data_IF_745934233655
#
_entry.id   IF_745934233655
#
_cell.length_a   1.000
_cell.length_b   1.000
_cell.length_c   1.000
_cell.angle_alpha   90.00
_cell.angle_beta   90.00
_cell.angle_gamma   90.00
#
_symmetry.space_group_name_H-M   'P 1'
#
loop_
_entity.id
_entity.type
_entity.pdbx_description
1 polymer ?
#
# COMPACT_ATOMS: atom_id res chain seq x y z
N UNK A 1 13.32 3.48 -10.69
CA UNK A 1 12.38 3.30 -9.95
C UNK A 1 11.86 2.23 -9.94
N UNK A 2 12.32 0.74 -9.38
CA UNK A 2 11.80 -0.64 -10.17
C UNK A 2 10.43 -0.62 -9.49
N UNK A 3 9.37 -0.89 -8.69
CA UNK A 3 8.20 -0.67 -8.65
C UNK A 3 8.03 0.19 -7.44
N UNK A 4 6.30 0.21 -7.61
CA UNK A 4 5.52 1.33 -6.13
C UNK A 4 4.79 0.18 -5.93
N UNK A 5 4.36 0.47 -4.40
CA UNK A 5 3.76 -0.32 -3.46
C UNK A 5 2.55 0.83 -3.39
N UNK A 6 1.55 0.16 -3.32
CA UNK A 6 -0.06 1.24 -2.94
C UNK A 6 -0.50 0.31 -1.77
N UNK A 7 -0.54 0.00 -0.88
CA UNK A 7 -1.22 -0.15 0.11
C UNK A 7 -2.49 -0.09 -0.01
N UNK A 8 -3.36 -0.09 -0.33
CA UNK A 8 -4.85 -0.02 -0.67
C UNK A 8 -5.44 1.49 -0.89
N UNK A 9 -6.81 1.35 -1.02
CA UNK A 9 -7.62 2.88 -1.27
C UNK A 9 -7.02 3.38 -2.41
N UNK A 10 -6.46 2.26 -3.25
CA UNK A 10 -5.90 3.59 -4.76
C UNK A 10 -7.03 4.11 -5.23
N UNK A 11 -8.06 3.21 -5.27
CA UNK A 11 -9.35 3.87 -5.89
C UNK A 11 -10.45 4.44 -4.64
N UNK A 12 -11.01 5.60 -4.66
CA UNK A 12 -11.78 6.28 -3.56
C UNK A 12 -13.08 5.69 -3.36
N UNK A 13 -13.66 4.68 -4.89
CA UNK A 13 -14.74 4.49 -5.01
C UNK A 13 -15.54 3.23 -5.50
N UNK A 14 -16.54 2.46 -5.64
CA UNK A 14 -16.81 1.16 -6.28
C UNK A 14 -17.47 1.99 -7.62
N UNK A 15 -18.16 3.33 -7.14
CA UNK A 15 -19.07 3.70 -8.42
C UNK A 15 -18.38 4.77 -9.62
N UNK A 16 -17.01 4.83 -9.68
CA UNK A 16 -16.11 5.06 -10.64
C UNK A 16 -16.52 4.71 -11.80
N UNK A 17 -16.78 5.33 -13.05
CA UNK A 17 -17.11 5.52 -14.37
C UNK A 17 -15.93 4.72 -15.27
N UNK A 18 -16.08 3.91 -16.16
CA UNK A 18 -15.23 3.39 -16.83
C UNK A 18 -14.30 4.37 -17.47
N UNK A 19 -14.87 5.57 -18.10
CA UNK A 19 -13.93 6.32 -18.43
C UNK A 19 -12.71 6.66 -17.85
N UNK A 20 -13.07 6.70 -16.28
CA UNK A 20 -12.30 7.67 -15.61
C UNK A 20 -11.16 6.29 -15.07
N UNK A 21 -11.36 4.97 -15.00
CA UNK A 21 -10.72 3.98 -14.71
C UNK A 21 -9.72 3.85 -15.96
N UNK A 22 -10.47 4.20 -17.17
CA UNK A 22 -9.62 4.13 -18.27
C UNK A 22 -8.31 5.15 -18.48
N UNK A 23 -8.90 6.18 -18.35
CA UNK A 23 -8.10 7.54 -18.19
C UNK A 23 -6.78 7.38 -16.35
N UNK A 24 -7.32 6.51 -15.70
CA UNK A 24 -6.21 5.87 -14.93
C UNK A 24 -5.58 5.18 -15.19
N UNK A 25 -5.62 4.25 -16.32
CA UNK A 25 -4.94 3.06 -16.89
C UNK A 25 -4.25 3.82 -17.85
N UNK A 26 -4.43 4.69 -18.72
CA UNK A 26 -3.60 5.18 -19.76
C UNK A 26 -2.47 6.32 -18.79
N UNK A 27 -2.61 6.96 -17.93
CA UNK A 27 -1.51 7.29 -17.02
C UNK A 27 -0.43 5.80 -16.80
N UNK A 28 -0.74 5.11 -16.10
CA UNK A 28 -0.44 3.69 -15.73
C UNK A 28 0.59 3.26 -16.82
N UNK A 29 0.08 3.01 -17.87
CA UNK A 29 0.62 2.40 -19.13
C UNK A 29 2.09 3.67 -19.58
N UNK A 30 2.03 4.70 -19.03
CA UNK A 30 2.84 5.78 -19.29
C UNK A 30 4.25 5.27 -18.48
N UNK A 31 4.05 4.69 -17.48
CA UNK A 31 5.10 3.68 -16.58
C UNK A 31 5.94 3.25 -17.78
N UNK A 32 7.29 3.56 -18.08
CA UNK A 32 8.69 2.80 -18.44
C UNK A 32 8.94 1.86 -17.97
N UNK A 33 9.56 1.80 -16.74
CA UNK A 33 10.15 0.61 -15.87
C UNK A 33 9.55 0.46 -14.85
N UNK A 34 8.54 1.18 -14.30
CA UNK A 34 8.27 0.72 -12.64
C UNK A 34 7.01 -0.23 -13.28
N UNK A 35 6.39 -0.92 -12.24
CA UNK A 35 5.39 -1.48 -11.96
C UNK A 35 4.36 -1.85 -10.85
N UNK A 36 3.46 -1.18 -10.81
CA UNK A 36 2.64 -0.75 -9.08
C UNK A 36 2.57 -2.61 -8.87
N UNK A 37 2.75 -2.47 -8.10
CA UNK A 37 1.96 -3.58 -7.02
C UNK A 37 0.82 -3.08 -5.96
N UNK A 38 -0.46 -2.92 -6.35
CA UNK A 38 -1.69 -2.84 -5.43
C UNK A 38 -2.09 -4.21 -4.46
N UNK A 39 -2.50 -3.61 -3.54
CA UNK A 39 -3.23 -4.48 -2.91
C UNK A 39 -4.90 -3.36 -2.66
N UNK A 40 -6.12 -4.13 -2.38
CA UNK A 40 -7.46 -3.28 -1.93
C UNK A 40 -7.27 -2.85 -0.58
N UNK A 41 -8.38 -1.54 -0.53
CA UNK A 41 -8.51 -1.15 0.90
C UNK A 41 -10.12 -1.31 1.65
N UNK A 42 -10.38 -0.36 2.04
CA UNK A 42 -11.83 -0.42 2.35
C UNK A 42 -12.41 0.84 1.24
N UNK A 43 -11.91 1.13 0.93
CA UNK A 43 -12.49 2.24 0.11
C UNK A 43 -12.76 1.55 -1.42
N UNK A 44 -12.19 0.79 -1.77
CA UNK A 44 -11.83 -0.04 -3.17
C UNK A 44 -11.80 -1.51 -2.79
N UNK A 45 -12.42 -2.64 -1.96
CA UNK A 45 -12.48 -3.73 -1.88
C UNK A 45 -12.67 -4.38 -3.04
N UNK A 46 -12.27 -6.08 -3.41
CA UNK A 46 -12.61 -6.79 -3.98
C UNK A 46 -13.70 -7.57 -4.20
N UNK A 47 -14.70 -6.77 -4.31
CA UNK A 47 -16.21 -7.54 -4.08
C UNK A 47 -16.61 -7.75 -4.99
N UNK A 48 -17.75 -8.48 -5.59
CA UNK A 48 -18.38 -8.52 -7.45
C UNK A 48 -18.49 -7.79 -7.78
N UNK A 49 -18.69 -6.59 -7.23
CA UNK A 49 -19.30 -4.93 -8.02
C UNK A 49 -17.64 -4.23 -8.03
N UNK A 50 -16.71 -4.58 -7.49
CA UNK A 50 -15.19 -4.05 -7.22
C UNK A 50 -15.30 -3.03 -8.81
N UNK A 51 -14.85 -1.54 -8.71
CA UNK A 51 -14.15 -0.95 -9.74
C UNK A 51 -12.78 -1.34 -10.37
N UNK A 52 -12.66 -2.32 -10.08
CA UNK A 52 -11.16 -3.18 -10.22
C UNK A 52 -11.66 -4.16 -11.69
N UNK A 53 -12.64 -4.67 -11.78
CA UNK A 53 -13.57 -5.90 -12.79
C UNK A 53 -13.82 -4.99 -14.13
N UNK A 54 -14.10 -3.58 -14.13
CA UNK A 54 -14.66 -3.04 -15.03
C UNK A 54 -13.92 -2.56 -15.87
N UNK A 55 -12.21 -2.97 -15.95
CA UNK A 55 -11.63 -2.71 -17.08
C UNK A 55 -10.32 -3.77 -17.10
N UNK A 56 -10.02 -4.00 -18.41
CA UNK A 56 -8.43 -5.00 -18.14
C UNK A 56 -7.21 -3.76 -17.73
N UNK A 57 -6.72 -3.60 -16.66
CA UNK A 57 -5.90 -3.06 -16.45
C UNK A 57 -4.41 -3.28 -17.43
N UNK A 58 -3.60 -2.31 -17.46
CA UNK A 58 -2.32 -2.75 -18.31
C UNK A 58 -1.29 -3.68 -16.96
N UNK A 59 -0.54 -4.22 -17.90
CA UNK A 59 0.48 -5.45 -17.59
C UNK A 59 1.37 -4.50 -16.62
N UNK A 60 1.48 -3.00 -16.55
CA UNK A 60 1.90 -2.64 -15.35
C UNK A 60 1.42 -2.34 -14.06
N UNK A 61 0.31 -3.00 -13.67
CA UNK A 61 -0.79 -2.54 -12.87
C UNK A 61 -0.50 -4.27 -12.40
N UNK A 62 -0.72 -4.37 -11.42
CA UNK A 62 -0.67 -5.42 -10.56
C UNK A 62 -1.53 -5.65 -9.26
N UNK A 63 -2.65 -5.76 -9.31
CA UNK A 63 -3.59 -5.89 -8.41
C UNK A 63 -3.54 -7.36 -7.22
N UNK A 64 -2.90 -7.38 -6.45
CA UNK A 64 -3.22 -8.64 -6.24
C UNK A 64 -4.39 -8.59 -5.12
N UNK A 65 -4.47 -10.41 -5.60
CA UNK A 65 -5.97 -11.30 -4.88
C UNK A 65 -6.33 -10.86 -3.46
N UNK A 66 -7.71 -10.99 -3.64
CA UNK A 66 -8.32 -11.08 -2.19
C UNK A 66 -7.50 -11.58 -1.55
N UNK A 67 -7.41 -11.11 -0.19
CA UNK A 67 -6.97 -12.34 1.21
C UNK A 67 -5.56 -11.85 1.20
N UNK A 68 -4.84 -13.14 2.04
CA UNK A 68 -3.58 -13.24 2.60
C UNK A 68 -2.74 -14.11 1.06
N UNK A 69 -1.65 -13.44 1.04
CA UNK A 69 -0.78 -13.95 -0.70
C UNK A 69 0.78 -13.08 -0.57
N UNK A 70 1.13 -13.96 -1.75
CA UNK A 70 2.57 -13.22 -1.83
C UNK A 70 2.77 -13.17 -3.26
N UNK A 71 3.29 -12.38 -3.89
CA UNK A 71 3.87 -12.24 -5.45
C UNK A 71 5.81 -12.22 -4.89
N UNK A 72 6.49 -12.98 -5.98
CA UNK A 72 7.62 -12.79 -5.95
C UNK A 72 8.21 -12.03 -7.34
N UNK A 73 9.24 -10.91 -6.94
CA UNK A 73 9.29 -10.27 -7.77
C UNK A 73 11.25 -10.27 -8.15
N UNK A 74 11.48 -11.70 -8.97
CA UNK A 74 12.39 -12.00 -9.08
C UNK A 74 13.73 -11.40 -9.67
N UNK A 75 13.40 -10.47 -10.77
CA UNK A 75 14.29 -9.85 -11.23
C UNK A 75 15.33 -8.78 -9.69
N UNK A 76 13.95 -8.43 -9.16
CA UNK A 76 14.58 -7.50 -8.02
C UNK A 76 15.19 -8.16 -6.67
N UNK A 77 14.82 -9.43 -6.68
CA UNK A 77 15.29 -10.48 -5.62
C UNK A 77 14.32 -10.38 -4.27
N UNK A 78 12.83 -9.71 -4.51
CA UNK A 78 12.29 -9.46 -3.62
C UNK A 78 10.72 -10.65 -3.66
N UNK A 79 9.91 -10.77 -2.09
CA UNK A 79 9.08 -11.43 -1.72
C UNK A 79 8.25 -10.52 -1.45
N UNK A 80 7.37 -9.94 -1.79
CA UNK A 80 6.10 -9.02 -1.19
C UNK A 80 5.05 -9.91 -0.81
N UNK A 81 4.42 -10.81 0.60
CA UNK A 81 3.66 -11.13 1.36
C UNK A 81 2.71 -9.58 1.55
N UNK A 82 1.50 -10.03 1.04
CA UNK A 82 0.25 -9.30 1.39
C UNK A 82 -1.28 -9.77 1.86
N UNK A 83 -1.59 -8.87 2.39
CA UNK A 83 -3.12 -8.88 2.65
C UNK A 83 -4.10 -7.95 1.80
N UNK A 84 -5.11 -8.44 0.66
CA UNK A 84 -5.83 -7.46 -0.22
C UNK A 84 -7.11 -7.59 0.40
N UNK A 85 -8.30 -6.64 0.43
CA UNK A 85 -9.26 -6.68 1.26
C UNK A 85 -10.52 -7.11 0.27
N UNK A 86 -11.48 -7.62 0.84
CA UNK A 86 -12.48 -8.17 -0.16
C UNK A 86 -14.00 -7.84 0.37
N UNK A 87 -13.79 -6.93 1.69
CA UNK A 87 -14.83 -6.54 1.80
C UNK A 87 -14.44 -4.67 2.65
N UNK A 88 -15.67 -4.35 3.64
CA UNK A 88 -15.55 -2.90 3.38
C UNK A 88 -14.92 -2.67 5.12
N UNK A 89 -15.22 -3.60 5.89
CA UNK A 89 -14.80 -3.66 7.59
C UNK A 89 -14.04 -4.83 7.33
N UNK A 90 -12.79 -4.70 8.37
CA UNK A 90 -12.37 -5.84 9.02
C UNK A 90 -12.16 -5.83 10.31
N UNK A 91 -13.03 -6.23 11.32
CA UNK A 91 -12.73 -6.29 12.42
C UNK A 91 -11.93 -6.89 13.64
N UNK A 92 -11.78 -7.67 12.66
CA UNK A 92 -10.99 -8.83 13.76
C UNK A 92 -9.36 -8.71 13.44
N UNK A 93 -8.32 -8.75 13.90
CA UNK A 93 -7.04 -9.09 13.69
C UNK A 93 -6.90 -9.60 13.01
N UNK A 94 -5.64 -9.67 12.30
CA UNK A 94 -4.99 -10.96 10.96
C UNK A 94 -4.25 -11.50 11.73
N UNK A 95 -3.84 -13.02 11.80
CA UNK A 95 -2.56 -14.04 12.17
C UNK A 95 -1.75 -13.24 11.04
N UNK A 96 -0.56 -12.42 11.45
CA UNK A 96 0.36 -12.37 10.96
C UNK A 96 1.12 -13.03 10.01
N UNK A 97 1.01 -13.02 8.45
CA UNK A 97 2.28 -13.41 7.61
C UNK A 97 3.47 -14.09 8.13
N UNK A 98 4.09 -15.39 8.01
CA UNK A 98 5.45 -15.11 8.24
C UNK A 98 6.03 -14.47 6.85
N UNK A 99 7.33 -14.65 6.82
CA UNK A 99 8.43 -14.04 5.84
C UNK A 99 8.58 -15.63 5.03
N UNK A 100 8.73 -15.63 3.57
CA UNK A 100 9.00 -16.39 2.67
C UNK A 100 10.15 -17.11 3.41
N UNK A 101 10.30 -18.39 3.36
CA UNK A 101 11.90 -18.98 3.67
C UNK A 101 12.74 -18.59 2.89
N UNK A 102 12.71 -18.50 1.46
CA UNK A 102 13.72 -18.08 0.59
C UNK A 102 14.71 -16.99 1.33
N UNK A 103 15.85 -17.33 1.39
CA UNK A 103 16.80 -17.05 1.88
C UNK A 103 17.32 -16.03 0.54
N UNK A 104 18.03 -14.32 1.07
CA UNK A 104 18.66 -13.51 0.47
C UNK A 104 17.86 -13.16 -0.55
N UNK A 105 16.64 -12.60 -0.14
CA UNK A 105 15.73 -11.80 -0.67
C UNK A 105 15.28 -11.06 0.09
N UNK A 106 14.91 -9.93 -0.37
CA UNK A 106 14.28 -8.54 0.55
C UNK A 106 12.52 -9.23 0.62
N UNK A 107 11.80 -9.31 1.57
CA UNK A 107 10.80 -9.40 2.44
C UNK A 107 10.32 -8.41 2.78
N UNK A 108 9.17 -8.18 2.17
CA UNK A 108 8.21 -6.89 2.36
C UNK A 108 6.90 -7.41 2.21
N UNK A 109 6.33 -6.68 3.58
CA UNK A 109 4.95 -6.94 4.05
C UNK A 109 4.18 -5.88 3.76
N UNK A 110 2.91 -6.24 3.02
CA UNK A 110 2.03 -4.97 2.48
C UNK A 110 0.38 -5.20 3.55
N UNK A 111 -0.17 -4.26 4.02
CA UNK A 111 -1.49 -4.25 4.43
C UNK A 111 -1.89 -2.73 4.12
N UNK A 112 -3.22 -3.10 4.89
CA UNK A 112 -4.05 -1.58 5.06
C UNK A 112 -4.85 -1.84 6.20
N UNK A 113 -4.58 -1.13 6.85
CA UNK A 113 -5.43 -1.43 8.31
C UNK A 113 -4.98 -0.18 9.17
N UNK A 114 -5.65 -0.24 10.46
CA UNK A 114 -5.30 0.86 11.15
C UNK A 114 -4.32 0.11 12.81
N UNK A 115 -3.58 1.17 13.43
CA UNK A 115 -2.48 0.82 14.32
C UNK A 115 -3.10 1.41 15.52
N UNK A 116 -4.74 2.00 15.40
CA UNK A 116 -5.68 2.19 16.74
C UNK A 116 -5.88 0.77 17.30
N UNK A 117 -5.73 1.01 18.80
CA UNK A 117 -6.55 0.18 19.84
C UNK A 117 -7.85 -0.89 19.36
N UNK A 118 -8.97 0.27 18.67
CA UNK A 118 -10.22 -0.02 18.24
C UNK A 118 -10.52 0.26 16.72
N UNK A 119 -10.27 -0.38 16.00
CA UNK A 119 -10.53 0.01 14.78
C UNK A 119 -11.11 -1.25 14.08
N UNK A 120 -12.50 -0.79 13.41
CA UNK A 120 -12.88 -1.56 12.11
C UNK A 120 -12.82 -1.60 10.84
N UNK A 121 -11.17 -1.54 10.75
CA UNK A 121 -10.56 -1.27 9.65
C UNK A 121 -8.95 -2.02 9.98
N UNK A 122 -9.12 -3.27 10.20
CA UNK A 122 -8.43 -4.51 10.31
C UNK A 122 -7.08 -3.51 11.40
N UNK A 123 -7.23 -3.97 12.42
CA UNK A 123 -6.70 -3.32 13.72
C UNK A 123 -4.89 -3.96 13.94
N UNK A 124 -4.07 -3.40 13.49
CA UNK A 124 -2.91 -3.62 13.71
C UNK A 124 -1.84 -3.66 15.11
N UNK A 125 -0.95 -4.39 15.29
CA UNK A 125 -0.05 -4.10 16.28
C UNK A 125 1.42 -4.31 15.76
N UNK A 126 1.71 -2.07 15.73
CA UNK A 126 2.82 -2.33 15.45
C UNK A 126 4.44 -2.81 15.75
N UNK A 127 4.17 -3.12 16.91
CA UNK A 127 5.22 -3.73 17.82
C UNK A 127 5.29 -5.32 16.77
N UNK A 128 4.32 -5.80 17.52
CA UNK A 128 3.98 -7.09 16.68
C UNK A 128 4.62 -7.11 14.57
N UNK A 129 4.34 -6.25 13.78
CA UNK A 129 4.79 -6.45 12.70
C UNK A 129 6.36 -5.92 12.91
N UNK A 130 6.62 -4.80 13.11
CA UNK A 130 8.11 -4.83 13.46
C UNK A 130 9.03 -5.95 14.16
N UNK A 131 8.41 -6.69 14.87
CA UNK A 131 9.09 -7.89 14.90
C UNK A 131 8.75 -9.24 14.17
N UNK A 132 8.14 -8.92 13.11
CA UNK A 132 7.27 -9.92 12.57
C UNK A 132 8.23 -10.75 11.26
N UNK A 133 9.61 -10.15 11.46
CA UNK A 133 10.87 -10.88 10.64
C UNK A 133 10.94 -10.34 8.80
N UNK A 134 9.88 -9.33 8.94
CA UNK A 134 10.16 -8.69 7.38
C UNK A 134 10.98 -7.76 7.14
N UNK A 135 12.09 -7.47 6.13
CA UNK A 135 12.66 -5.94 5.93
C UNK A 135 12.38 -4.65 6.01
N UNK A 136 10.60 -4.75 5.39
CA UNK A 136 9.83 -3.33 5.46
C UNK A 136 8.24 -3.96 5.14
N UNK A 137 7.89 -2.84 6.17
CA UNK A 137 6.19 -3.13 6.25
C UNK A 137 5.57 -1.47 5.84
N UNK A 138 4.80 -2.17 4.40
CA UNK A 138 4.04 -0.74 4.08
C UNK A 138 2.33 -0.91 4.41
N UNK A 139 2.28 0.11 5.12
CA UNK A 139 0.69 0.34 5.80
C UNK A 139 0.25 1.26 4.88
N UNK A 140 -1.08 1.28 4.57
CA UNK A 140 -2.29 2.21 4.03
C UNK A 140 -3.35 2.36 4.94
N UNK A 141 -4.42 2.73 4.81
CA UNK A 141 -5.51 2.99 5.75
C UNK A 141 -5.01 4.57 6.59
N UNK A 142 -3.99 5.01 6.89
CA UNK A 142 -3.63 6.28 7.57
C UNK A 142 -3.10 7.49 6.71
N UNK A 143 -4.09 8.54 6.53
CA UNK A 143 -3.57 9.19 5.44
C UNK A 143 -2.65 10.49 6.25
N UNK A 144 -1.76 10.37 7.11
CA UNK A 144 -0.99 10.97 7.52
C UNK A 144 0.23 10.02 7.57
N UNK A 145 1.73 10.68 7.28
CA UNK A 145 2.61 10.20 7.48
C UNK A 145 3.26 10.00 8.11
N UNK A 146 3.48 8.53 8.55
CA UNK A 146 4.25 7.83 10.38
C UNK A 146 5.02 6.94 10.27
N UNK A 147 5.84 6.48 11.07
CA UNK A 147 6.69 5.23 11.29
C UNK A 147 6.26 4.97 12.93
N UNK A 148 4.81 4.03 13.16
CA UNK A 148 4.41 3.58 14.44
C UNK A 148 5.65 2.56 14.90
N UNK A 149 6.59 2.36 14.14
CA UNK A 149 7.40 1.12 15.00
C UNK A 149 8.71 1.16 14.04
N UNK A 150 9.50 0.55 14.31
CA UNK A 150 10.90 0.54 13.49
C UNK A 150 10.44 -0.62 12.23
N UNK A 151 10.76 -0.05 11.16
CA UNK A 151 10.87 -1.17 9.79
C UNK A 151 9.30 -0.33 9.46
N UNK A 152 8.32 -0.09 10.25
CA UNK A 152 6.72 -0.63 9.79
C UNK A 152 5.96 1.42 9.47
N UNK A 153 5.70 1.51 8.02
CA UNK A 153 5.38 3.01 7.88
C UNK A 153 4.10 2.50 7.16
N UNK A 154 3.70 3.87 7.47
CA UNK A 154 2.43 4.64 6.59
C UNK A 154 3.24 5.54 5.91
N UNK A 155 2.82 5.48 4.26
CA UNK A 155 3.19 7.13 4.13
C UNK A 155 2.75 8.22 4.06
N UNK A 156 1.11 7.94 3.92
CA UNK A 156 0.20 9.08 3.73
C UNK A 156 -0.29 8.94 2.59
N UNK A 157 -1.11 9.80 2.19
CA UNK A 157 -2.07 10.55 1.01
C UNK A 157 -0.94 11.28 0.44
N UNK A 158 -1.19 10.95 -1.21
CA UNK A 158 -0.09 12.03 -1.73
C UNK A 158 -0.39 13.46 -2.15
N UNK A 159 -1.83 13.73 -1.49
CA UNK A 159 -2.56 15.29 -1.44
C UNK A 159 -3.40 15.05 0.02
N UNK A 160 -3.23 16.23 0.65
CA UNK A 160 -4.41 16.41 1.49
C UNK A 160 -5.72 16.92 0.80
N UNK A 161 -6.33 15.63 1.70
CA UNK A 161 -8.12 15.92 1.21
C UNK A 161 -8.83 17.23 1.92
N UNK A 162 -8.59 16.95 3.41
CA UNK A 162 -9.50 18.16 3.69
C UNK A 162 -8.45 18.79 5.21
N UNK A 163 -9.23 19.26 5.76
CA UNK A 163 -8.23 20.72 6.93
C UNK A 163 -7.91 19.66 7.84
N UNK A 164 -8.20 18.53 7.99
CA UNK A 164 -7.66 17.54 9.40
C UNK A 164 -6.98 16.92 8.82
N UNK A 165 -6.51 17.07 7.61
CA UNK A 165 -5.25 16.43 7.12
C UNK A 165 -4.00 17.68 6.73
N UNK A 166 -3.34 18.07 7.93
CA UNK A 166 -2.09 18.89 7.94
C UNK A 166 -1.22 18.64 7.86
N UNK A 167 0.05 19.46 7.29
CA UNK A 167 1.66 18.66 7.42
C UNK A 167 1.64 18.32 6.01
N UNK A 168 2.85 17.32 5.77
CA UNK A 168 3.28 16.99 4.50
C UNK A 168 2.64 15.60 4.24
N UNK A 169 2.48 15.75 3.03
CA UNK A 169 1.94 14.57 2.03
C UNK A 169 2.93 14.08 1.21
N UNK A 170 3.34 12.80 0.81
CA UNK A 170 4.17 12.60 0.12
C UNK A 170 4.03 11.05 -0.43
N UNK A 171 5.53 10.80 0.03
CA UNK A 171 5.83 8.80 -0.13
C UNK A 171 7.14 8.33 0.07
N UNK A 172 7.16 7.33 0.42
CA UNK A 172 8.60 7.11 0.86
C UNK A 172 9.04 6.59 -0.45
N UNK A 173 10.62 7.27 -0.69
CA UNK A 173 11.70 6.11 -1.62
C UNK A 173 12.08 5.25 -0.74
N UNK A 174 12.22 3.85 -1.10
CA UNK A 174 13.67 3.20 -0.38
C UNK A 174 14.30 2.32 -1.18
N UNK A 175 15.68 3.01 -0.95
CA UNK A 175 16.16 2.28 -2.01
C UNK A 175 17.43 1.44 -1.07
N UNK A 176 17.59 0.11 -1.97
CA UNK A 176 17.82 -1.43 -1.17
C UNK A 176 19.28 -1.81 -1.88
N UNK A 177 20.18 -1.67 -1.31
CA UNK A 177 21.34 -2.37 -2.27
C UNK A 177 21.87 -3.35 -1.26
N UNK A 178 22.16 -4.49 -1.59
CA UNK A 178 22.43 -6.11 -0.75
C UNK A 178 22.10 -5.71 0.77
N UNK A 179 22.54 -5.42 2.25
CA UNK A 179 21.69 -5.46 3.42
C UNK A 179 21.53 -4.01 3.46
N UNK A 180 22.08 -3.08 3.13
CA UNK A 180 21.35 -1.71 2.97
C UNK A 180 20.38 -1.25 2.72
N UNK A 181 19.65 -0.46 3.59
CA UNK A 181 18.26 -0.07 3.66
C UNK A 181 18.64 1.20 3.20
N UNK A 182 17.96 2.18 3.19
CA UNK A 182 17.90 4.01 2.61
C UNK A 182 16.35 4.31 2.58
N UNK A 183 15.78 4.47 3.69
CA UNK A 183 14.00 4.78 3.66
C UNK A 183 14.23 6.55 3.81
N UNK A 184 13.69 7.28 2.95
CA UNK A 184 13.51 8.46 2.91
C UNK A 184 11.43 9.27 2.47
N UNK A 185 11.21 9.79 3.42
CA UNK A 185 10.35 10.96 2.55
C UNK A 185 10.69 11.79 2.04
N UNK A 186 9.60 12.14 0.91
CA UNK A 186 9.91 12.15 -0.49
C UNK A 186 8.30 13.43 -0.43
N UNK A 187 8.02 14.50 0.17
CA UNK A 187 7.25 15.95 -0.03
C UNK A 187 6.45 15.45 -1.54
N UNK A 188 5.37 15.48 -1.87
CA UNK A 188 5.37 15.54 -3.17
C UNK A 188 3.83 16.33 -3.34
N UNK A 189 2.82 16.75 -2.49
CA UNK A 189 1.71 17.49 -2.60
C UNK A 189 2.17 18.58 -3.13
N UNK A 190 1.32 19.17 -3.42
CA UNK A 190 0.59 20.73 -4.03
C UNK A 190 0.34 21.59 -3.25
N UNK A 191 -0.17 21.16 -2.30
CA UNK A 191 -1.35 22.13 -1.40
C UNK A 191 -0.47 21.14 -0.11
N UNK A 192 -0.86 22.31 1.12
CA UNK A 192 -0.48 21.79 2.31
C UNK A 192 -1.82 22.88 2.99
N UNK A 193 -2.52 22.14 3.79
CA UNK A 193 -3.30 22.64 5.31
C UNK A 193 -2.55 23.18 6.54
N UNK A 194 -2.36 24.36 6.98
CA UNK A 194 -2.25 24.83 8.37
C UNK A 194 -2.97 25.32 9.08
N UNK A 195 -3.08 24.58 10.56
CA UNK A 195 -4.30 25.74 11.33
C UNK A 195 -3.29 26.84 11.35
N UNK A 196 -4.14 28.12 11.53
CA UNK A 196 -3.57 29.24 11.90
C UNK A 196 -3.82 29.85 14.03
#
# INVERSE_FOLDING_TARGET
MDFILCCGDFLNSEELRVEELRNINAMIERLKHAVIVAISGNHDPQTENSAYRKIDWSKRFYLAPAGTGRVALSSYRTVITYHSWNQKEMEQPLELPKPSAQQGQYQILMLHGDTAAESRYLPLDAQALSQSGFDYVALGHIHKMQQPAPDVYYCGSLEPLDFGESGEHGFFMVDVEGERRRCRFIPFAQREYRTI
#
